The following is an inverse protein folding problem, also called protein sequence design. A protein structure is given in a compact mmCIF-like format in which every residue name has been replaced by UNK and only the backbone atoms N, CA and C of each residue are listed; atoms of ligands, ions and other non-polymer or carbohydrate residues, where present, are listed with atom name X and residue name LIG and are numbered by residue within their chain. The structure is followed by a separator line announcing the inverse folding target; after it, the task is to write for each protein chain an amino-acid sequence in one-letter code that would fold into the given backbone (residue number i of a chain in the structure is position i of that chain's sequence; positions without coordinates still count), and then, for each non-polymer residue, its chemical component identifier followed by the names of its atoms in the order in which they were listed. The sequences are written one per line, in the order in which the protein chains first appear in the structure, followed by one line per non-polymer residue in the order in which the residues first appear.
data_IF_800034314685
#
_entry.id   IF_800034314685
#
_cell.length_a   1.000
_cell.length_b   1.000
_cell.length_c   1.000
_cell.angle_alpha   90.00
_cell.angle_beta   90.00
_cell.angle_gamma   90.00
#
_symmetry.space_group_name_H-M   'P 1'
#
loop_
_entity.id
_entity.type
_entity.pdbx_description
1 polymer ?
#
# COMPACT_ATOMS: atom_id res chain seq x y z
N UNK A 1 -26.79 6.28 -1.78
CA UNK A 1 -26.05 5.82 -3.03
C UNK A 1 -26.42 6.47 -4.70
N UNK A 2 -27.19 6.58 -5.07
CA UNK A 2 -27.37 7.33 -6.20
C UNK A 2 -26.83 8.07 -6.64
N UNK A 3 -27.40 9.09 -5.69
CA UNK A 3 -27.40 10.85 -5.84
C UNK A 3 -25.48 11.20 -5.69
N UNK A 4 -24.96 9.87 -5.15
CA UNK A 4 -23.44 10.46 -4.47
C UNK A 4 -22.15 9.70 -5.90
N UNK A 5 -22.93 8.83 -6.35
CA UNK A 5 -22.88 7.86 -7.98
C UNK A 5 -23.17 9.17 -9.09
N UNK A 6 -24.19 9.36 -8.95
CA UNK A 6 -24.67 10.64 -9.89
C UNK A 6 -23.59 11.72 -9.98
N UNK A 7 -23.26 12.15 -8.52
CA UNK A 7 -22.61 13.79 -8.41
C UNK A 7 -21.58 13.08 -9.25
N UNK A 8 -20.42 12.07 -8.88
CA UNK A 8 -19.29 11.29 -9.35
C UNK A 8 -18.97 11.73 -10.76
N UNK A 9 -19.97 11.23 -11.23
CA UNK A 9 -20.47 11.07 -12.79
C UNK A 9 -20.20 12.25 -13.87
N UNK A 10 -20.68 13.17 -12.39
CA UNK A 10 -20.86 15.20 -13.09
C UNK A 10 -19.62 15.66 -13.45
N UNK A 11 -18.78 14.91 -12.17
CA UNK A 11 -17.41 15.13 -12.09
C UNK A 11 -16.66 15.02 -12.75
N UNK A 12 -16.93 13.94 -13.39
CA UNK A 12 -15.78 12.83 -14.59
C UNK A 12 -15.27 11.75 -13.43
N UNK A 13 -15.33 11.67 -12.29
CA UNK A 13 -14.94 10.90 -11.57
C UNK A 13 -15.47 8.93 -11.73
N UNK A 14 -13.89 8.43 -11.73
CA UNK A 14 -14.11 6.76 -11.97
C UNK A 14 -15.18 6.50 -10.76
N UNK A 15 -16.05 5.69 -11.09
CA UNK A 15 -17.21 5.30 -9.96
C UNK A 15 -16.97 3.65 -9.93
N UNK A 16 -16.54 2.95 -8.43
CA UNK A 16 -16.82 1.83 -8.39
C UNK A 16 -18.26 1.15 -7.10
N UNK A 17 -18.70 0.23 -7.63
CA UNK A 17 -20.02 -0.41 -7.12
C UNK A 17 -19.27 -1.65 -6.43
N UNK A 18 -19.58 -1.60 -5.07
CA UNK A 18 -18.92 -2.98 -3.88
C UNK A 18 -20.53 -3.42 -3.72
N UNK A 19 -20.79 -4.76 -4.12
CA UNK A 19 -21.86 -5.20 -3.57
C UNK A 19 -21.81 -6.29 -3.12
N UNK A 20 -22.56 -7.04 -2.48
CA UNK A 20 -22.76 -8.65 -2.23
C UNK A 20 -24.17 -9.29 -2.56
N UNK A 21 -24.68 -8.85 -3.23
CA UNK A 21 -26.65 -8.99 -3.78
C UNK A 21 -26.14 -8.64 -5.35
N UNK A 22 -27.01 -8.72 -5.95
CA UNK A 22 -26.74 -8.67 -7.37
C UNK A 22 -27.79 -6.88 -7.41
N UNK A 23 -27.35 -5.95 -7.47
CA UNK A 23 -27.98 -4.31 -7.77
C UNK A 23 -28.98 -4.35 -9.12
N UNK A 24 -29.46 -3.31 -8.47
CA UNK A 24 -30.70 -2.85 -9.35
C UNK A 24 -29.85 -2.36 -10.94
N UNK A 25 -29.95 -3.14 -11.78
CA UNK A 25 -29.31 -3.39 -13.27
C UNK A 25 -28.98 -1.93 -13.99
N UNK A 26 -30.11 -0.87 -13.64
CA UNK A 26 -29.95 0.56 -14.05
C UNK A 26 -28.61 1.64 -13.38
N UNK A 27 -28.35 0.47 -11.46
CA UNK A 27 -27.46 1.35 -11.14
C UNK A 27 -26.46 0.90 -11.41
N UNK A 28 -26.41 -1.20 -11.63
CA UNK A 28 -24.83 -1.19 -12.20
C UNK A 28 -24.46 -0.84 -12.76
N UNK A 29 -25.72 -0.80 -14.63
CA UNK A 29 -24.88 -0.02 -15.62
C UNK A 29 -24.33 1.43 -15.80
N UNK A 30 -24.62 2.33 -14.85
CA UNK A 30 -24.17 3.75 -14.65
C UNK A 30 -22.87 3.31 -13.49
N UNK A 31 -22.42 2.31 -13.36
CA UNK A 31 -21.16 2.27 -12.90
C UNK A 31 -19.80 1.56 -13.47
N UNK A 32 -18.22 2.35 -13.37
CA UNK A 32 -17.61 1.94 -14.63
C UNK A 32 -16.77 0.86 -14.22
N UNK A 33 -16.86 0.62 -13.22
CA UNK A 33 -16.53 -1.07 -12.43
C UNK A 33 -17.87 -1.69 -11.56
N UNK A 34 -18.35 -2.83 -11.65
CA UNK A 34 -18.94 -3.61 -10.36
C UNK A 34 -18.08 -4.62 -10.02
N UNK A 35 -17.90 -4.80 -9.03
CA UNK A 35 -17.43 -5.59 -7.68
C UNK A 35 -18.89 -6.07 -7.32
N UNK A 36 -19.33 -7.89 -7.50
CA UNK A 36 -20.06 -8.40 -6.84
C UNK A 36 -19.07 -10.00 -6.29
N UNK A 37 -18.85 -9.73 -4.85
CA UNK A 37 -18.66 -11.23 -4.26
C UNK A 37 -19.70 -11.72 -3.67
N UNK A 38 -20.23 -12.76 -4.43
CA UNK A 38 -21.48 -13.85 -4.04
C UNK A 38 -21.29 -14.49 -2.57
N UNK A 39 -21.74 -13.95 -1.85
CA UNK A 39 -21.48 -14.40 -0.22
C UNK A 39 -22.46 -15.47 -0.07
N UNK A 40 -23.89 -15.44 -0.64
CA UNK A 40 -24.59 -16.35 -0.16
C UNK A 40 -25.37 -15.63 1.40
N UNK A 41 -26.63 -16.56 1.40
CA UNK A 41 -26.92 -16.20 3.11
C UNK A 41 -26.04 -16.38 3.84
N UNK A 42 -26.90 -15.06 5.29
CA UNK A 42 -25.87 -14.36 6.06
C UNK A 42 -26.54 -16.12 6.95
N UNK A 43 -25.50 -16.17 7.94
CA UNK A 43 -25.56 -17.63 9.20
C UNK A 43 -26.93 -17.16 10.48
N UNK A 44 -26.96 -15.63 10.42
CA UNK A 44 -28.08 -14.78 10.70
C UNK A 44 -28.83 -14.04 10.23
N UNK A 45 -29.95 -14.53 9.64
CA UNK A 45 -30.50 -13.27 8.73
C UNK A 45 -30.80 -12.21 8.71
N UNK A 46 -30.09 -11.56 7.55
CA UNK A 46 -29.90 -10.02 7.24
C UNK A 46 -28.91 -9.60 7.88
N UNK A 47 -27.81 -10.42 8.61
CA UNK A 47 -26.83 -9.52 9.51
C UNK A 47 -25.36 -9.63 8.38
N UNK A 48 -25.53 -8.70 7.59
CA UNK A 48 -24.78 -8.31 6.67
C UNK A 48 -23.20 -7.99 6.90
N UNK A 49 -23.27 -7.70 8.33
CA UNK A 49 -21.80 -7.14 8.86
C UNK A 49 -20.88 -8.43 9.11
N UNK A 50 -21.35 -10.07 8.78
CA UNK A 50 -20.59 -11.14 8.66
C UNK A 50 -19.86 -11.31 7.53
N UNK A 51 -20.68 -12.01 6.72
CA UNK A 51 -20.06 -12.24 5.58
C UNK A 51 -19.66 -11.25 4.45
N UNK A 52 -20.88 -10.81 4.40
CA UNK A 52 -20.51 -9.28 2.94
C UNK A 52 -20.06 -8.52 3.51
N UNK A 53 -19.98 -8.24 5.14
CA UNK A 53 -18.85 -7.10 5.22
C UNK A 53 -17.54 -7.80 5.74
N UNK A 54 -16.96 -8.72 5.61
CA UNK A 54 -15.79 -9.15 5.34
C UNK A 54 -15.24 -9.50 4.29
N UNK A 55 -16.26 -9.74 3.28
CA UNK A 55 -16.08 -9.87 2.05
C UNK A 55 -15.59 -8.29 1.24
N UNK A 56 -16.21 -7.27 2.00
CA UNK A 56 -16.21 -5.80 1.62
C UNK A 56 -14.97 -5.45 1.99
N UNK A 57 -14.56 -5.56 3.39
CA UNK A 57 -13.28 -5.85 3.97
C UNK A 57 -12.35 -6.11 2.84
N UNK A 58 -12.25 -6.95 2.43
CA UNK A 58 -11.45 -7.72 1.60
C UNK A 58 -11.04 -7.15 0.25
N UNK A 59 -11.82 -6.87 -0.32
CA UNK A 59 -12.36 -6.06 -1.54
C UNK A 59 -11.39 -4.56 -1.19
N UNK A 60 -11.92 -3.46 -0.05
CA UNK A 60 -10.88 -2.52 0.05
C UNK A 60 -9.43 -2.65 0.46
N UNK A 61 -9.22 -3.56 1.03
CA UNK A 61 -7.88 -3.65 1.57
C UNK A 61 -6.69 -4.12 0.01
N UNK A 62 -7.80 -5.16 -0.96
CA UNK A 62 -6.94 -5.41 -1.70
C UNK A 62 -7.03 -4.30 -2.59
N UNK A 63 -8.07 -3.14 -2.92
CA UNK A 63 -7.91 -1.97 -3.76
C UNK A 63 -7.08 -1.35 -3.48
N UNK A 64 -7.36 -0.56 -2.16
CA UNK A 64 -6.12 0.19 -1.66
C UNK A 64 -4.75 -0.08 -1.21
N UNK A 65 -3.77 -1.51 -0.90
CA UNK A 65 -2.86 -2.00 -1.25
C UNK A 65 -2.45 -2.43 -2.26
N UNK A 66 -3.39 -2.46 -3.67
CA UNK A 66 -2.65 -2.97 -5.11
C UNK A 66 -2.61 -1.33 -5.31
N UNK A 67 -3.11 0.05 -5.15
CA UNK A 67 -2.86 0.72 -5.74
C UNK A 67 -1.58 1.64 -4.68
N UNK A 68 -1.35 1.31 -3.45
CA UNK A 68 -0.19 1.61 -2.71
C UNK A 68 0.49 1.59 -3.58
N UNK A 69 0.95 -0.27 -3.74
CA UNK A 69 1.83 -0.88 -4.15
C UNK A 69 2.41 -0.02 -5.95
N UNK A 70 1.29 -0.03 -6.54
CA UNK A 70 1.50 0.89 -7.83
C UNK A 70 1.78 2.03 -7.95
N UNK A 71 1.62 2.78 -6.64
CA UNK A 71 2.61 4.28 -6.41
C UNK A 71 3.58 3.95 -5.93
N UNK A 72 4.65 2.83 -5.64
CA UNK A 72 5.81 2.55 -5.01
C UNK A 72 5.99 2.80 -3.90
N UNK A 73 5.05 2.69 -3.09
CA UNK A 73 4.60 2.73 -1.13
C UNK A 73 5.34 1.26 -0.56
N UNK A 74 5.86 0.46 -1.62
CA UNK A 74 6.25 -0.78 -1.16
C UNK A 74 7.44 -1.68 -1.63
N UNK A 75 8.60 -2.11 -1.18
CA UNK A 75 9.56 -2.33 -2.08
C UNK A 75 9.87 -4.06 -1.72
N UNK A 76 9.23 -5.20 -2.67
CA UNK A 76 9.90 -6.33 -2.76
C UNK A 76 7.97 -6.56 -1.60
N UNK A 77 7.86 -7.31 -0.53
CA UNK A 77 6.57 -7.49 0.24
C UNK A 77 6.58 -6.05 1.63
N UNK A 78 7.70 -5.10 1.50
CA UNK A 78 7.76 -4.42 2.77
C UNK A 78 7.21 -3.20 2.22
N UNK A 79 6.79 -2.48 3.30
CA UNK A 79 5.96 -1.17 3.69
C UNK A 79 7.09 -0.37 3.81
N UNK A 80 7.65 0.34 2.75
CA UNK A 80 9.01 1.48 2.94
C UNK A 80 8.52 2.68 3.06
N UNK A 81 6.94 3.06 2.58
CA UNK A 81 6.84 4.56 2.65
C UNK A 81 6.17 4.96 4.33
N UNK A 82 7.34 4.86 5.30
CA UNK A 82 6.74 4.94 6.84
C UNK A 82 8.06 6.26 7.07
N UNK A 83 7.19 7.28 8.22
CA UNK A 83 7.94 7.70 8.74
C UNK A 83 8.62 7.25 10.55
N UNK A 84 9.58 7.42 11.11
CA UNK A 84 9.70 7.24 11.92
C UNK A 84 9.05 7.89 12.89
N UNK A 85 8.39 7.97 13.30
CA UNK A 85 7.96 9.00 14.35
C UNK A 85 7.79 8.65 15.98
N UNK A 86 7.62 7.13 16.17
CA UNK A 86 7.11 6.77 17.02
C UNK A 86 7.95 5.55 17.15
N UNK A 87 8.28 4.73 18.73
CA UNK A 87 9.13 3.83 19.02
C UNK A 87 8.79 2.58 18.06
N UNK A 88 7.54 2.51 18.35
CA UNK A 88 6.97 1.31 16.70
C UNK A 88 7.56 1.34 15.60
N UNK A 89 7.69 2.21 15.12
CA UNK A 89 7.88 2.64 13.91
C UNK A 89 9.03 2.92 13.48
N UNK A 90 10.05 3.30 14.58
CA UNK A 90 11.65 3.31 14.37
C UNK A 90 11.88 2.13 14.49
N UNK A 91 11.40 0.71 15.27
CA UNK A 91 11.76 -0.22 15.60
C UNK A 91 11.59 -1.10 14.06
N UNK A 92 10.41 -0.92 13.62
CA UNK A 92 9.57 -1.80 12.31
C UNK A 92 11.10 -0.78 10.91
N UNK A 93 10.77 0.19 11.19
CA UNK A 93 11.73 1.30 10.37
C UNK A 93 13.57 0.49 9.93
N UNK A 94 13.69 0.14 11.25
CA UNK A 94 15.21 0.00 11.53
C UNK A 94 15.04 -1.23 10.64
N UNK A 95 14.19 -2.14 11.02
CA UNK A 95 14.22 -3.98 10.85
C UNK A 95 14.19 -3.70 8.98
N UNK A 96 13.23 -3.15 8.68
CA UNK A 96 12.99 -2.71 6.94
C UNK A 96 14.31 -2.60 6.51
N UNK A 97 15.62 -1.61 6.93
CA UNK A 97 16.72 -1.18 6.62
C UNK A 97 17.58 -2.29 6.62
N UNK A 98 17.79 -2.74 7.53
CA UNK A 98 18.68 -4.28 7.80
C UNK A 98 18.26 -4.98 6.60
N UNK A 99 16.91 -5.24 6.57
CA UNK A 99 16.63 -6.65 5.78
C UNK A 99 17.04 -5.80 3.82
N UNK A 100 17.07 -5.14 3.64
CA UNK A 100 16.95 -4.42 2.58
C UNK A 100 18.42 -4.38 2.06
N UNK A 101 18.87 -3.25 3.30
CA UNK A 101 20.51 -2.72 2.95
C UNK A 101 21.67 -4.49 3.38
N UNK A 102 21.36 -5.02 4.10
CA UNK A 102 22.13 -6.23 5.02
C UNK A 102 22.93 -5.71 5.88
N UNK A 103 22.39 -4.43 6.58
CA UNK A 103 23.23 -3.51 7.65
C UNK A 103 22.98 -3.72 9.14
N UNK A 104 23.45 -3.69 9.91
CA UNK A 104 23.49 -4.13 11.41
C UNK A 104 21.89 -2.65 11.68
N UNK A 105 21.83 -2.58 13.01
CA UNK A 105 20.75 -2.17 13.51
C UNK A 105 21.24 -0.36 13.89
N UNK A 106 22.14 -0.29 14.08
CA UNK A 106 22.95 0.97 14.56
C UNK A 106 23.34 1.41 13.40
N UNK A 107 23.42 1.17 11.83
CA UNK A 107 23.46 2.03 10.85
C UNK A 107 22.45 1.95 10.50
N UNK A 108 21.14 0.65 10.44
CA UNK A 108 20.13 1.22 9.58
C UNK A 108 19.80 2.42 10.54
N UNK A 109 19.40 2.57 12.12
CA UNK A 109 19.48 3.57 12.71
C UNK A 109 19.78 4.89 12.22
N UNK A 110 21.13 5.21 12.24
CA UNK A 110 21.92 6.44 11.72
C UNK A 110 21.02 6.81 10.48
N UNK A 111 20.80 6.07 9.21
CA UNK A 111 20.57 6.12 8.00
C UNK A 111 19.01 6.77 7.99
N UNK A 112 18.08 6.26 9.02
CA UNK A 112 16.60 6.80 9.19
C UNK A 112 17.19 8.37 9.72
N UNK A 113 18.18 8.39 10.83
CA UNK A 113 17.92 9.68 11.55
C UNK A 113 18.58 10.69 10.27
N UNK A 114 19.61 10.53 9.33
CA UNK A 114 20.20 11.15 8.55
C UNK A 114 18.84 11.21 7.18
N UNK A 115 18.35 10.40 7.13
CA UNK A 115 16.81 10.60 6.21
C UNK A 115 15.99 11.19 6.79
N UNK A 116 16.16 12.34 8.02
CA UNK A 116 15.33 12.93 8.34
C UNK A 116 13.81 12.05 8.98
N UNK A 117 13.76 10.21 8.91
CA UNK A 117 12.88 9.88 10.04
C UNK A 117 12.44 9.17 8.94
N UNK A 118 12.66 9.38 6.97
CA UNK A 118 12.07 8.71 5.96
C UNK A 118 12.37 7.19 5.92
N UNK A 119 11.96 5.82 5.93
CA UNK A 119 12.93 4.56 5.93
C UNK A 119 13.14 4.67 4.62
N UNK A 120 11.79 5.27 3.41
CA UNK A 120 12.39 4.84 1.98
C UNK A 120 13.47 5.45 1.41
N UNK A 121 13.78 6.55 1.60
CA UNK A 121 15.10 7.68 1.76
C UNK A 121 16.07 7.02 2.37
N UNK A 122 15.64 6.55 3.47
CA UNK A 122 17.53 5.47 4.16
C UNK A 122 17.44 4.69 3.55
N UNK A 123 16.65 3.79 3.24
CA UNK A 123 16.87 2.54 2.12
C UNK A 123 18.24 3.19 0.76
N UNK A 124 17.65 4.37 0.57
CA UNK A 124 18.32 4.74 -0.92
C UNK A 124 19.83 5.00 -0.19
N UNK A 125 20.02 6.04 0.32
CA UNK A 125 20.87 6.41 1.12
C UNK A 125 21.99 5.01 1.42
N UNK A 126 21.61 4.29 2.32
CA UNK A 126 22.04 3.08 2.71
C UNK A 126 22.93 2.13 1.75
N UNK A 127 21.68 2.00 0.61
CA UNK A 127 22.19 1.08 -0.53
C UNK A 127 23.40 1.83 -1.29
N UNK A 128 23.09 3.37 -1.30
CA UNK A 128 24.42 3.96 -2.59
C UNK A 128 25.51 4.59 -1.95
N UNK A 129 25.04 5.06 -0.54
CA UNK A 129 26.28 5.63 0.08
C UNK A 129 25.97 7.10 -0.42
N UNK A 130 24.84 7.42 -0.97
CA UNK A 130 24.46 8.66 -0.74
C UNK A 130 23.82 10.00 -0.28
N UNK A 131 24.39 11.67 -0.29
CA UNK A 131 23.90 12.19 0.70
C UNK A 131 22.61 12.16 0.44
N UNK A 132 22.04 12.92 1.73
CA UNK A 132 20.45 12.79 2.11
C UNK A 132 19.79 13.79 0.56
N UNK A 133 20.25 14.51 0.21
CA UNK A 133 20.11 15.47 -0.77
C UNK A 133 20.20 14.54 -1.89
N UNK A 134 21.39 13.84 -2.48
CA UNK A 134 21.51 13.43 -3.89
C UNK A 134 20.63 12.08 -3.74
N UNK A 135 20.45 11.19 -2.49
CA UNK A 135 19.06 10.34 -2.27
C UNK A 135 18.08 10.63 -2.85
N UNK A 136 17.74 11.88 -2.34
CA UNK A 136 16.22 11.89 -2.43
C UNK A 136 15.97 12.51 -3.82
N UNK A 137 16.69 13.51 -4.35
CA UNK A 137 16.75 13.47 -6.15
C UNK A 137 16.97 12.39 -6.95
N UNK A 138 16.92 11.42 -6.58
CA UNK A 138 17.54 10.21 -7.25
C UNK A 138 16.10 9.52 -6.89
N UNK A 139 14.97 9.68 -5.49
CA UNK A 139 14.22 8.98 -5.51
C UNK A 139 12.72 10.06 -6.45
N UNK A 140 13.01 10.96 -6.58
CA UNK A 140 12.05 12.14 -7.14
C UNK A 140 12.25 11.47 -8.54
N UNK A 141 13.62 11.70 -9.22
CA UNK A 141 13.27 11.09 -10.79
C UNK A 141 13.14 9.88 -11.16
N UNK A 142 12.99 9.09 -10.02
CA UNK A 142 12.43 7.69 -10.32
C UNK A 142 10.88 7.23 -9.99
N UNK A 143 10.28 8.84 -9.76
CA UNK A 143 9.20 9.18 -9.47
C UNK A 143 8.97 8.28 -7.82
N UNK A 144 9.59 7.92 -7.33
CA UNK A 144 9.30 7.51 -6.13
C UNK A 144 9.40 5.96 -5.71
N UNK A 145 9.91 5.07 -6.65
CA UNK A 145 9.91 3.91 -7.14
C UNK A 145 11.10 3.42 -6.24
N UNK A 146 11.49 2.98 -5.40
CA UNK A 146 13.05 2.34 -5.04
C UNK A 146 13.48 1.77 -5.88
N UNK A 147 12.91 0.71 -6.47
CA UNK A 147 13.29 -0.32 -7.41
C UNK A 147 14.07 0.26 -8.30
N UNK A 148 13.58 1.44 -9.18
CA UNK A 148 14.29 2.08 -10.16
C UNK A 148 15.42 2.71 -9.81
N UNK A 149 15.48 3.43 -8.80
CA UNK A 149 17.14 4.17 -7.89
C UNK A 149 17.91 3.07 -7.18
N UNK A 150 17.78 1.95 -7.15
CA UNK A 150 18.38 0.94 -6.21
C UNK A 150 18.07 -0.36 -6.99
N UNK A 151 17.64 -0.73 -8.07
CA UNK A 151 17.53 -1.96 -8.24
C UNK A 151 16.72 -2.94 -7.59
N UNK A 152 16.36 -4.32 -7.70
CA UNK A 152 15.56 -5.47 -7.38
C UNK A 152 15.66 -5.63 -5.54
N UNK A 153 14.39 -5.69 -4.72
CA UNK A 153 14.58 -6.11 -3.44
C UNK A 153 15.11 -7.24 -3.44
N UNK A 154 15.62 -7.10 -2.25
CA UNK A 154 15.82 -8.45 -1.27
C UNK A 154 14.98 -10.01 -1.79
N UNK A 155 15.69 -10.82 -2.18
CA UNK A 155 14.46 -12.26 -1.73
C UNK A 155 14.32 -12.21 -1.18
N UNK A 156 12.61 -12.44 -0.66
CA UNK A 156 11.82 -12.76 0.55
C UNK A 156 12.37 -13.65 1.11
N UNK A 157 12.96 -13.64 2.01
CA UNK A 157 13.25 -15.36 3.49
C UNK A 157 12.42 -15.42 3.48
N UNK A 158 12.12 -16.71 2.68
CA UNK A 158 10.64 -17.43 3.10
C UNK A 158 11.68 -18.07 4.44
N UNK A 159 10.45 -18.10 5.08
CA UNK A 159 10.60 -19.48 6.34
C UNK A 159 10.24 -20.57 5.68
N UNK A 160 11.38 -21.26 5.50
CA UNK A 160 11.50 -22.39 4.84
C UNK A 160 10.56 -23.60 5.75
N UNK A 161 9.25 -24.22 4.64
CA UNK A 161 8.07 -24.86 5.53
C UNK A 161 7.15 -24.22 6.49
#
# INVERSE_FOLDING_TARGET
MRAALSRAQTIGAKTVLVSCSDPPKQLADTCDVVILPKVGPEALTGSTRMKAGTATKLVLNTISTGAMIRMGRAYGNLMVDLMALSDKLRDRGQRIVMEVCGVDRDAARRAIEDAGGSVKLAIVMAKTGQSHDAARRALEAAGGFIRKAIGDPPPVMGTGA
#
